data_IF_987548884356
#
_entry.id   IF_987548884356
#
_cell.length_a   1.000
_cell.length_b   1.000
_cell.length_c   1.000
_cell.angle_alpha   90.00
_cell.angle_beta   90.00
_cell.angle_gamma   90.00
#
_symmetry.space_group_name_H-M   'P 1'
#
loop_
_entity.id
_entity.type
_entity.pdbx_description
1 polymer ?
#
# COMPACT_ATOMS: atom_id res chain seq x y z
N UNK A 1 -25.31 -12.69 22.61
CA UNK A 1 -26.09 -11.97 21.13
C UNK A 1 -25.10 -10.85 20.49
N UNK A 2 -24.84 -11.80 19.67
CA UNK A 2 -23.87 -10.26 18.59
C UNK A 2 -24.83 -10.44 17.58
N UNK A 3 -24.63 -9.10 16.95
CA UNK A 3 -25.73 -8.48 16.21
C UNK A 3 -24.51 -8.35 15.00
N UNK A 4 -25.59 -9.07 14.03
CA UNK A 4 -25.28 -8.99 12.63
C UNK A 4 -25.23 -7.70 11.80
N UNK A 5 -24.19 -6.67 11.79
CA UNK A 5 -24.82 -5.64 11.10
C UNK A 5 -23.60 -5.21 9.97
N UNK A 6 -23.32 -5.58 9.38
CA UNK A 6 -22.86 -5.42 7.52
C UNK A 6 -22.98 -5.74 6.38
N UNK A 7 -24.26 -6.25 5.73
CA UNK A 7 -24.68 -6.08 4.51
C UNK A 7 -25.51 -5.17 4.13
N UNK A 8 -26.06 -4.32 5.05
CA UNK A 8 -27.28 -3.63 4.61
C UNK A 8 -26.52 -2.21 4.23
N UNK A 9 -25.66 -1.37 4.39
CA UNK A 9 -25.80 -0.10 4.71
C UNK A 9 -24.88 0.75 3.47
N UNK A 10 -24.66 -0.42 2.08
CA UNK A 10 -24.00 -0.16 1.61
C UNK A 10 -24.98 0.58 0.19
N UNK A 11 -25.87 -0.15 -0.02
CA UNK A 11 -26.84 0.01 -1.30
C UNK A 11 -27.65 0.85 -0.58
N UNK A 12 -28.22 0.83 0.85
CA UNK A 12 -28.86 2.11 1.25
C UNK A 12 -28.30 3.47 1.14
N UNK A 13 -27.36 3.55 0.98
CA UNK A 13 -26.55 4.84 0.82
C UNK A 13 -26.36 5.40 -0.36
N UNK A 14 -26.67 4.54 -1.72
CA UNK A 14 -26.85 4.75 -2.98
C UNK A 14 -28.15 5.17 -3.40
N UNK A 15 -28.96 4.32 -2.58
CA UNK A 15 -30.75 4.72 -3.00
C UNK A 15 -31.27 5.85 -2.28
N UNK A 16 -30.94 6.07 -1.28
CA UNK A 16 -31.16 6.87 -0.07
C UNK A 16 -31.80 8.30 -0.54
N UNK A 17 -31.17 9.01 -1.83
CA UNK A 17 -32.70 10.27 -1.99
C UNK A 17 -33.90 9.44 -2.74
N UNK A 18 -34.06 8.53 -2.95
CA UNK A 18 -35.08 7.87 -3.61
C UNK A 18 -35.86 7.31 -2.71
N UNK A 19 -35.17 7.08 -1.49
CA UNK A 19 -36.04 6.12 -0.21
C UNK A 19 -36.96 6.82 0.49
N UNK A 20 -37.35 8.00 0.02
CA UNK A 20 -37.88 9.00 1.19
C UNK A 20 -39.71 8.91 1.00
N UNK A 21 -40.63 8.13 -0.46
CA UNK A 21 -41.19 7.98 -0.80
C UNK A 21 -41.63 6.94 -1.21
N UNK A 22 -41.33 5.46 -0.78
CA UNK A 22 -41.80 4.83 -1.09
C UNK A 22 -41.82 3.13 -0.19
N UNK A 23 -41.97 3.65 1.23
CA UNK A 23 -42.40 2.09 2.29
C UNK A 23 -43.37 1.26 0.98
N UNK A 24 -42.69 0.08 0.65
CA UNK A 24 -43.25 -0.99 0.38
C UNK A 24 -42.50 -1.17 -1.27
N UNK A 25 -42.02 -2.29 -0.97
CA UNK A 25 -41.63 -3.38 -2.25
C UNK A 25 -40.95 -2.19 -3.18
N UNK A 26 -39.09 -2.73 -3.41
CA UNK A 26 -38.73 -3.02 -4.69
C UNK A 26 -38.95 -3.81 -5.63
N UNK A 27 -39.99 -3.34 -6.02
CA UNK A 27 -40.79 -4.03 -7.30
C UNK A 27 -39.68 -4.78 -8.58
N UNK A 28 -38.84 -5.94 -8.45
CA UNK A 28 -38.27 -6.33 -9.43
C UNK A 28 -39.28 -7.25 -9.94
N UNK A 29 -38.92 -6.79 -11.50
CA UNK A 29 -39.89 -6.88 -12.84
C UNK A 29 -39.42 -8.70 -13.63
N UNK A 30 -40.72 -9.25 -13.11
CA UNK A 30 -39.83 -10.62 -14.08
C UNK A 30 -39.68 -10.22 -15.89
N UNK A 31 -38.79 -10.35 -16.70
CA UNK A 31 -38.44 -10.09 -17.72
C UNK A 31 -37.92 -11.10 -18.70
N UNK A 32 -38.72 -11.16 -19.59
CA UNK A 32 -38.63 -12.24 -20.43
C UNK A 32 -36.83 -12.49 -20.72
N UNK A 33 -36.19 -13.33 -20.47
CA UNK A 33 -34.76 -13.84 -20.37
C UNK A 33 -34.15 -13.57 -22.08
N UNK A 34 -35.09 -13.88 -23.05
CA UNK A 34 -34.30 -13.46 -24.49
C UNK A 34 -34.48 -11.49 -25.14
N UNK A 35 -35.15 -10.91 -23.84
CA UNK A 35 -34.82 -9.13 -23.75
C UNK A 35 -33.79 -8.86 -23.24
N UNK A 36 -33.09 -9.46 -22.28
CA UNK A 36 -31.92 -9.39 -21.63
C UNK A 36 -31.03 -9.76 -22.25
N UNK A 37 -29.86 -8.38 -22.59
CA UNK A 37 -28.35 -8.40 -23.15
C UNK A 37 -27.43 -8.15 -22.43
N UNK A 38 -26.43 -8.77 -22.62
CA UNK A 38 -25.30 -8.71 -21.94
C UNK A 38 -24.78 -7.38 -22.33
N UNK A 39 -23.94 -6.08 -21.59
CA UNK A 39 -23.07 -5.17 -22.06
C UNK A 39 -22.12 -5.84 -22.03
N UNK A 40 -21.34 -5.08 -23.85
CA UNK A 40 -20.82 -5.11 -24.65
C UNK A 40 -19.02 -4.84 -23.53
N UNK A 41 -18.85 -3.64 -23.01
CA UNK A 41 -18.13 -2.79 -22.35
C UNK A 41 -17.92 -3.76 -20.98
N UNK A 42 -18.34 -4.67 -20.34
CA UNK A 42 -18.24 -5.20 -19.19
C UNK A 42 -16.74 -5.91 -19.38
N UNK A 43 -15.57 -5.44 -18.46
CA UNK A 43 -14.39 -5.88 -18.09
C UNK A 43 -14.52 -7.17 -18.11
N UNK A 44 -14.97 -7.84 -17.44
CA UNK A 44 -15.51 -9.56 -17.00
C UNK A 44 -15.75 -10.76 -18.32
N UNK A 45 -14.59 -10.97 -18.93
CA UNK A 45 -14.67 -11.80 -20.02
C UNK A 45 -14.56 -12.98 -20.03
N UNK A 46 -14.04 -13.47 -19.08
CA UNK A 46 -13.85 -15.00 -18.69
C UNK A 46 -14.21 -15.42 -17.55
N UNK A 47 -15.03 -15.93 -17.89
CA UNK A 47 -15.91 -17.28 -16.93
C UNK A 47 -15.47 -18.57 -16.50
N UNK A 48 -15.04 -19.23 -15.60
CA UNK A 48 -15.22 -20.55 -15.26
C UNK A 48 -16.41 -21.25 -15.46
N UNK A 49 -16.65 -22.15 -15.91
CA UNK A 49 -17.54 -23.17 -16.66
C UNK A 49 -17.83 -23.92 -15.51
N UNK A 50 -17.19 -24.34 -15.25
CA UNK A 50 -17.41 -25.10 -13.64
C UNK A 50 -18.25 -24.45 -12.71
N UNK A 51 -17.61 -23.52 -12.20
CA UNK A 51 -18.23 -22.35 -10.95
C UNK A 51 -19.78 -22.38 -12.02
N UNK A 52 -20.11 -21.46 -12.98
CA UNK A 52 -21.24 -21.25 -13.83
C UNK A 52 -21.80 -22.53 -14.13
N UNK A 53 -21.51 -24.09 -13.96
CA UNK A 53 -22.34 -25.00 -14.17
C UNK A 53 -23.55 -25.08 -12.63
N UNK A 54 -22.46 -25.12 -11.35
CA UNK A 54 -22.60 -25.21 -10.29
C UNK A 54 -23.81 -24.15 -10.19
N UNK A 55 -23.59 -23.04 -10.28
CA UNK A 55 -24.75 -21.91 -9.79
C UNK A 55 -25.96 -22.25 -10.88
N UNK A 56 -25.81 -22.42 -12.49
CA UNK A 56 -27.15 -22.83 -12.92
C UNK A 56 -27.55 -24.13 -12.54
N UNK A 57 -27.62 -24.99 -11.47
CA UNK A 57 -27.79 -26.07 -11.21
C UNK A 57 -28.52 -25.64 -10.16
N UNK A 58 -28.01 -24.78 -9.43
CA UNK A 58 -28.30 -24.39 -8.10
C UNK A 58 -29.90 -23.25 -8.21
N UNK A 59 -29.45 -22.35 -9.54
CA UNK A 59 -30.57 -21.70 -10.33
C UNK A 59 -31.99 -22.10 -10.64
N UNK A 60 -31.39 -23.83 -11.14
CA UNK A 60 -32.41 -24.81 -12.06
C UNK A 60 -33.61 -24.96 -10.49
N UNK A 61 -33.16 -24.79 -9.72
CA UNK A 61 -33.82 -25.80 -7.85
C UNK A 61 -34.65 -24.37 -7.29
N UNK A 62 -33.76 -23.18 -7.55
CA UNK A 62 -34.31 -22.20 -6.70
C UNK A 62 -34.55 -20.95 -7.09
N UNK A 63 -34.84 -20.82 -8.41
CA UNK A 63 -34.63 -19.95 -9.26
C UNK A 63 -33.53 -18.88 -9.05
N UNK A 64 -33.52 -17.30 -9.44
CA UNK A 64 -32.71 -16.31 -9.11
C UNK A 64 -32.90 -15.62 -8.28
N UNK A 65 -32.72 -15.83 -6.64
CA UNK A 65 -33.08 -15.44 -5.42
C UNK A 65 -32.30 -14.26 -5.76
N UNK A 66 -31.31 -13.82 -6.23
CA UNK A 66 -30.88 -11.91 -6.56
C UNK A 66 -31.14 -11.51 -7.72
N UNK A 67 -32.06 -10.25 -7.71
CA UNK A 67 -32.41 -9.75 -9.12
C UNK A 67 -31.31 -9.00 -10.08
N UNK A 68 -31.51 -9.28 -11.10
CA UNK A 68 -30.90 -8.70 -11.72
C UNK A 68 -30.54 -7.27 -11.62
N UNK A 69 -29.57 -6.33 -12.52
CA UNK A 69 -29.59 -4.74 -12.46
C UNK A 69 -29.44 -4.79 -13.91
N UNK A 70 -31.07 -3.71 -14.41
CA UNK A 70 -30.45 -3.72 -16.34
C UNK A 70 -31.12 -2.26 -16.92
N UNK A 71 -31.12 -1.61 -17.39
CA UNK A 71 -31.57 -0.53 -18.19
C UNK A 71 -32.46 -0.78 -18.91
N UNK A 72 -33.35 0.14 -19.30
CA UNK A 72 -33.95 -0.09 -20.88
C UNK A 72 -33.44 0.91 -21.86
N UNK A 73 -33.38 -0.03 -22.98
CA UNK A 73 -32.79 0.49 -24.29
C UNK A 73 -33.80 0.78 -25.16
N UNK A 74 -33.84 2.15 -25.89
CA UNK A 74 -34.63 2.56 -26.86
C UNK A 74 -35.72 1.45 -27.79
N UNK A 75 -34.52 -0.03 -27.88
CA UNK A 75 -35.35 -0.90 -28.78
C UNK A 75 -36.33 -1.84 -27.79
N UNK A 76 -36.38 -1.51 -26.90
CA UNK A 76 -37.58 -2.60 -25.82
C UNK A 76 -36.88 -3.19 -25.63
N UNK A 77 -35.64 -3.40 -25.48
CA UNK A 77 -34.71 -4.80 -24.97
C UNK A 77 -33.91 -4.24 -23.49
N UNK A 78 -33.61 -5.06 -22.63
CA UNK A 78 -32.72 -4.23 -21.20
C UNK A 78 -31.05 -5.04 -21.26
N UNK A 79 -30.51 -4.12 -20.77
CA UNK A 79 -28.89 -4.10 -21.18
C UNK A 79 -28.59 -4.61 -19.42
N UNK A 80 -27.86 -5.29 -19.01
CA UNK A 80 -27.21 -6.05 -17.92
C UNK A 80 -26.42 -4.89 -17.62
N UNK A 81 -26.90 -4.28 -16.30
CA UNK A 81 -25.71 -3.14 -15.28
C UNK A 81 -24.92 -4.02 -14.76
N UNK A 82 -25.49 -5.13 -14.04
CA UNK A 82 -25.03 -6.09 -13.07
C UNK A 82 -25.80 -7.41 -12.77
N UNK A 83 -24.93 -8.42 -12.65
CA UNK A 83 -25.69 -10.17 -12.44
C UNK A 83 -25.46 -10.47 -13.78
N UNK A 84 -24.83 -10.22 -14.70
CA UNK A 84 -23.83 -11.13 -16.26
C UNK A 84 -24.01 -12.77 -15.89
N UNK A 85 -23.47 -13.44 -14.48
CA UNK A 85 -22.87 -14.48 -14.44
C UNK A 85 -24.68 -15.33 -14.13
N UNK A 86 -25.97 -14.72 -13.02
CA UNK A 86 -26.55 -15.04 -12.73
C UNK A 86 -27.28 -15.35 -14.32
N UNK A 87 -27.61 -13.93 -15.35
CA UNK A 87 -28.09 -14.37 -16.64
C UNK A 87 -27.67 -15.32 -17.00
N UNK A 88 -26.34 -15.21 -17.56
CA UNK A 88 -25.78 -16.70 -17.81
C UNK A 88 -26.02 -17.66 -17.28
N UNK A 89 -26.07 -18.33 -15.65
CA UNK A 89 -26.88 -19.18 -15.57
C UNK A 89 -28.20 -19.50 -15.74
N UNK A 90 -29.05 -19.07 -15.29
CA UNK A 90 -30.27 -18.44 -16.26
C UNK A 90 -30.61 -19.09 -17.18
N UNK A 91 -29.69 -18.73 -18.05
CA UNK A 91 -30.39 -18.67 -19.84
C UNK A 91 -29.69 -20.61 -19.68
N UNK A 92 -28.55 -20.67 -19.01
CA UNK A 92 -28.22 -22.38 -19.16
C UNK A 92 -29.19 -23.42 -18.17
N UNK A 93 -30.02 -22.82 -17.02
CA UNK A 93 -30.59 -23.46 -16.50
C UNK A 93 -32.00 -23.30 -17.30
N UNK A 94 -32.30 -22.96 -18.16
CA UNK A 94 -33.97 -23.19 -19.53
C UNK A 94 -34.66 -21.79 -18.68
N UNK A 95 -34.45 -20.63 -17.62
CA UNK A 95 -35.32 -20.11 -17.37
C UNK A 95 -35.74 -19.31 -18.57
N UNK A 96 -37.20 -19.10 -18.60
CA UNK A 96 -37.52 -18.22 -19.67
C UNK A 96 -37.80 -16.68 -19.04
N UNK A 97 -37.55 -16.72 -18.00
CA UNK A 97 -37.94 -15.00 -17.30
C UNK A 97 -36.96 -15.48 -15.89
N UNK A 98 -36.60 -13.58 -15.64
CA UNK A 98 -35.36 -13.95 -14.81
C UNK A 98 -36.10 -12.46 -13.95
N UNK A 99 -35.75 -12.12 -12.45
CA UNK A 99 -35.75 -10.99 -11.57
C UNK A 99 -35.01 -9.96 -11.92
N UNK A 100 -35.52 -8.44 -12.19
CA UNK A 100 -34.46 -7.71 -12.77
C UNK A 100 -35.03 -6.46 -11.90
N UNK A 101 -34.55 -5.44 -11.40
CA UNK A 101 -34.48 -4.29 -10.56
C UNK A 101 -34.21 -3.28 -12.28
N UNK A 102 -35.03 -2.65 -12.53
CA UNK A 102 -35.07 -1.44 -13.87
C UNK A 102 -34.67 -0.28 -13.21
N UNK A 103 -33.42 0.15 -13.54
CA UNK A 103 -32.74 1.80 -13.31
C UNK A 103 -33.15 2.14 -14.78
N UNK A 104 -33.44 3.87 -14.06
CA UNK A 104 -33.84 5.09 -15.10
C UNK A 104 -32.03 5.43 -15.35
N UNK A 105 -30.91 4.70 -16.63
CA UNK A 105 -29.83 5.42 -16.13
C UNK A 105 -29.11 5.37 -18.09
N UNK A 106 -28.60 6.55 -18.52
CA UNK A 106 -27.91 6.73 -19.49
C UNK A 106 -26.82 6.29 -19.43
N UNK A 107 -26.22 5.68 -20.70
CA UNK A 107 -24.55 5.23 -20.68
C UNK A 107 -23.90 5.43 -20.15
N UNK A 108 -23.29 6.64 -19.19
CA UNK A 108 -22.21 6.96 -18.22
C UNK A 108 -22.89 6.29 -16.90
N UNK A 109 -24.15 6.73 -16.81
CA UNK A 109 -24.49 6.24 -15.28
C UNK A 109 -24.86 4.47 -15.48
N UNK A 110 -25.09 4.21 -16.39
CA UNK A 110 -24.93 2.27 -16.42
C UNK A 110 -23.34 1.92 -16.09
N UNK A 111 -22.55 2.51 -16.78
CA UNK A 111 -20.93 2.10 -16.54
C UNK A 111 -20.47 2.47 -15.40
N UNK A 112 -20.98 3.87 -14.86
CA UNK A 112 -20.37 3.99 -13.50
C UNK A 112 -20.76 2.72 -12.51
N UNK A 113 -22.21 2.78 -12.43
CA UNK A 113 -22.99 1.37 -11.55
C UNK A 113 -22.10 0.28 -11.69
N UNK A 114 -21.89 -0.09 -13.10
CA UNK A 114 -21.42 -1.51 -13.76
C UNK A 114 -19.90 -1.46 -12.73
N UNK A 115 -18.79 -0.04 -12.57
CA UNK A 115 -17.50 0.01 -12.16
C UNK A 115 -17.97 -0.20 -10.75
N UNK A 116 -18.66 0.69 -10.08
CA UNK A 116 -18.95 0.30 -8.59
C UNK A 116 -19.47 -1.05 -7.66
N UNK A 117 -20.07 -1.67 -8.62
CA UNK A 117 -20.58 -3.30 -8.27
C UNK A 117 -19.15 -3.73 -8.84
N UNK A 118 -18.73 -3.48 -9.33
CA UNK A 118 -17.55 -4.32 -9.48
C UNK A 118 -16.59 -4.07 -8.73
N UNK A 119 -16.62 -2.80 -8.14
CA UNK A 119 -15.26 -2.31 -7.29
C UNK A 119 -15.59 -2.85 -5.90
N UNK A 120 -17.23 -3.54 -5.67
CA UNK A 120 -17.26 -4.00 -4.13
C UNK A 120 -17.22 -5.77 -3.67
N UNK A 121 -16.49 -6.02 -4.80
CA UNK A 121 -16.34 -7.34 -4.88
C UNK A 121 -15.39 -7.63 -4.16
N UNK A 122 -15.07 -8.89 -3.20
CA UNK A 122 -14.28 -9.03 -2.27
C UNK A 122 -12.60 -9.68 -2.61
N UNK A 123 -12.99 -9.98 -3.91
CA UNK A 123 -11.78 -10.90 -4.52
C UNK A 123 -10.69 -9.82 -5.42
N UNK A 124 -10.88 -8.55 -5.36
CA UNK A 124 -9.65 -7.62 -6.19
C UNK A 124 -9.22 -7.79 -5.37
N UNK A 125 -8.16 -7.53 -6.32
CA UNK A 125 -6.48 -7.19 -5.65
C UNK A 125 -6.60 -5.63 -5.67
N UNK A 126 -5.41 -5.56 -4.62
CA UNK A 126 -4.96 -3.97 -4.09
C UNK A 126 -4.69 -3.22 -5.70
N UNK A 127 -3.87 -3.42 -6.75
CA UNK A 127 -3.64 -2.91 -7.57
C UNK A 127 -5.25 -2.57 -8.61
N UNK A 128 -5.75 -3.98 -8.86
CA UNK A 128 -7.41 -3.56 -9.75
C UNK A 128 -8.39 -2.42 -8.46
N UNK A 129 -8.40 -2.65 -7.20
CA UNK A 129 -9.08 -1.54 -6.72
C UNK A 129 -8.37 -0.45 -6.73
N UNK A 130 -7.30 0.19 -7.33
CA UNK A 130 -6.47 1.40 -7.22
C UNK A 130 -6.75 1.70 -8.81
N UNK A 131 -6.70 1.18 -9.50
CA UNK A 131 -7.54 1.19 -10.87
C UNK A 131 -8.93 2.04 -11.19
N UNK A 132 -9.65 0.86 -10.49
CA UNK A 132 -11.26 1.32 -10.55
C UNK A 132 -11.33 2.63 -9.81
N UNK A 133 -10.82 2.66 -8.61
CA UNK A 133 -10.66 4.54 -8.34
C UNK A 133 -10.31 5.47 -8.58
N UNK A 134 -9.34 5.09 -9.63
CA UNK A 134 -9.01 5.86 -10.72
C UNK A 134 -9.79 6.09 -12.01
N UNK A 135 -9.81 5.25 -12.24
CA UNK A 135 -11.25 5.50 -13.35
C UNK A 135 -12.56 6.14 -13.02
N UNK A 136 -12.88 5.64 -11.64
CA UNK A 136 -14.13 6.36 -10.83
C UNK A 136 -13.80 7.99 -11.27
N UNK A 137 -12.94 8.53 -10.83
CA UNK A 137 -12.35 10.02 -10.65
C UNK A 137 -12.20 10.58 -12.15
N UNK A 138 -11.26 9.60 -13.28
CA UNK A 138 -11.13 10.36 -14.16
C UNK A 138 -12.57 10.19 -15.39
N UNK A 139 -13.06 9.34 -15.35
CA UNK A 139 -14.12 9.11 -16.39
C UNK A 139 -15.50 9.94 -15.82
N UNK A 140 -15.59 10.27 -14.46
CA UNK A 140 -16.81 10.45 -14.09
C UNK A 140 -16.82 11.99 -13.15
N UNK A 141 -15.45 12.29 -13.23
CA UNK A 141 -14.89 13.88 -12.44
C UNK A 141 -15.15 13.69 -10.85
N UNK A 142 -15.12 12.66 -10.17
CA UNK A 142 -15.19 12.36 -8.79
C UNK A 142 -14.36 12.93 -8.30
N UNK A 143 -14.45 13.14 -6.73
CA UNK A 143 -13.30 13.64 -5.91
C UNK A 143 -13.09 12.49 -5.23
N UNK A 144 -12.11 12.33 -4.41
CA UNK A 144 -11.55 10.94 -3.72
C UNK A 144 -12.73 10.86 -2.37
N UNK A 145 -13.15 11.81 -2.51
CA UNK A 145 -14.57 11.58 -0.81
C UNK A 145 -16.32 11.47 -1.88
N UNK A 146 -16.28 11.93 -2.82
CA UNK A 146 -17.24 11.52 -3.89
C UNK A 146 -17.07 9.80 -4.30
N UNK A 147 -15.99 9.37 -4.43
CA UNK A 147 -15.82 8.24 -5.05
C UNK A 147 -15.83 7.50 -3.52
N UNK A 148 -15.05 7.71 -2.24
CA UNK A 148 -14.91 6.43 -1.59
C UNK A 148 -16.69 6.78 -0.84
N UNK A 149 -17.48 7.54 -1.15
CA UNK A 149 -18.53 7.25 -0.19
C UNK A 149 -19.19 6.85 -1.62
N UNK A 150 -19.33 6.13 -2.83
CA UNK A 150 -19.88 5.98 -3.58
C UNK A 150 -19.53 4.23 -3.39
N UNK A 151 -18.50 4.01 -3.28
CA UNK A 151 -17.98 2.64 -3.09
C UNK A 151 -17.94 1.81 -1.40
N UNK A 152 -18.43 2.86 -0.51
CA UNK A 152 -18.76 2.38 0.74
C UNK A 152 -17.54 2.16 1.57
N UNK A 153 -16.24 2.98 1.00
CA UNK A 153 -14.92 2.88 1.84
C UNK A 153 -14.66 4.29 2.64
N UNK A 154 -13.95 4.33 3.59
CA UNK A 154 -13.37 6.19 4.21
C UNK A 154 -12.60 6.43 2.72
N UNK A 155 -12.42 7.54 2.79
CA UNK A 155 -11.64 8.68 2.10
C UNK A 155 -9.69 8.21 2.11
N UNK A 156 -9.34 8.08 3.49
CA UNK A 156 -8.29 7.76 3.82
C UNK A 156 -8.03 6.26 2.99
N UNK A 157 -9.08 5.04 2.94
CA UNK A 157 -8.67 3.99 2.47
C UNK A 157 -8.47 4.42 0.83
N UNK A 158 -9.15 4.98 0.04
CA UNK A 158 -9.33 5.06 -1.57
C UNK A 158 -7.64 6.06 -1.57
N UNK A 159 -7.65 7.47 -0.70
CA UNK A 159 -6.35 7.69 -1.47
C UNK A 159 -5.18 6.60 -0.90
N UNK A 160 -5.22 5.55 -0.17
CA UNK A 160 -4.18 4.90 0.16
C UNK A 160 -3.86 4.22 -1.20
N UNK A 161 -5.35 3.57 -1.38
CA UNK A 161 -5.06 2.90 -2.37
C UNK A 161 -5.04 3.92 -3.68
N UNK A 162 -5.35 4.74 -4.43
CA UNK A 162 -4.48 5.37 -5.31
C UNK A 162 -3.19 5.80 -5.58
N UNK A 163 -2.30 6.07 -3.77
CA UNK A 163 -1.00 5.78 -4.12
C UNK A 163 -0.43 4.67 -4.33
N UNK A 164 -0.88 3.43 -4.37
CA UNK A 164 -0.24 2.46 -4.55
C UNK A 164 0.44 2.39 -6.13
N UNK A 165 -0.64 3.21 -7.17
CA UNK A 165 -0.29 3.29 -8.66
C UNK A 165 1.17 3.80 -8.64
N UNK A 166 1.80 4.70 -7.48
CA UNK A 166 2.94 5.23 -7.92
C UNK A 166 4.34 4.77 -7.27
N UNK A 167 4.14 3.37 -7.17
CA UNK A 167 5.30 2.36 -7.06
C UNK A 167 5.68 1.76 -8.81
N UNK A 168 6.94 1.48 -8.85
CA UNK A 168 7.54 1.08 -9.59
C UNK A 168 6.44 -0.64 -10.37
N UNK A 169 6.77 -0.38 -11.83
CA UNK A 169 5.83 -1.42 -12.50
C UNK A 169 6.71 -2.95 -11.46
N UNK A 170 7.48 -3.28 -11.58
CA UNK A 170 8.45 -4.68 -10.81
C UNK A 170 7.40 -4.73 -9.04
N UNK A 171 7.42 -3.67 -8.89
CA UNK A 171 6.56 -3.73 -7.25
C UNK A 171 5.11 -3.55 -7.55
N UNK A 172 4.20 -3.18 -8.32
CA UNK A 172 3.04 -2.96 -8.59
C UNK A 172 2.65 -4.86 -9.20
N UNK A 173 3.63 -5.42 -9.57
CA UNK A 173 3.03 -6.99 -10.53
C UNK A 173 3.70 -7.46 -9.29
N UNK A 174 4.17 -7.62 -7.80
CA UNK A 174 4.35 -8.16 -7.08
C UNK A 174 3.10 -8.09 -5.97
N UNK A 175 2.16 -6.85 -6.04
CA UNK A 175 1.26 -6.95 -5.38
C UNK A 175 0.32 -7.56 -5.83
N UNK A 176 0.18 -7.06 -7.60
CA UNK A 176 -0.69 -8.02 -8.08
C UNK A 176 -0.74 -9.37 -7.84
N UNK A 177 0.30 -10.23 -7.67
CA UNK A 177 0.47 -11.31 -7.93
C UNK A 177 -0.19 -12.28 -6.29
N UNK A 178 -0.14 -11.44 -5.58
CA UNK A 178 -0.58 -10.99 -4.10
C UNK A 178 0.64 -12.23 -3.34
N UNK A 179 2.59 -11.59 -3.57
CA UNK A 179 3.34 -11.66 -2.83
C UNK A 179 4.25 -11.22 -2.17
N UNK A 180 3.24 -9.95 -2.48
CA UNK A 180 3.46 -8.67 -1.13
C UNK A 180 1.53 -7.90 -1.20
N UNK A 181 1.96 -7.81 -0.04
CA UNK A 181 0.69 -7.52 0.92
C UNK A 181 0.52 -5.54 0.58
N UNK A 182 -0.89 -5.22 0.19
CA UNK A 182 -0.82 -3.96 0.04
C UNK A 182 0.18 -2.94 1.55
N UNK A 183 0.07 -3.57 2.27
CA UNK A 183 0.82 -3.29 3.84
C UNK A 183 2.12 -2.75 3.71
N UNK A 184 2.88 -4.09 2.78
CA UNK A 184 4.47 -3.89 2.27
C UNK A 184 4.34 -2.87 1.09
N UNK A 185 3.33 -3.12 0.43
CA UNK A 185 3.40 -1.67 -0.86
C UNK A 185 3.59 -0.33 -0.49
N UNK A 186 2.73 -0.19 1.12
CA UNK A 186 2.93 1.43 1.99
C UNK A 186 3.92 1.51 2.21
N UNK A 187 4.67 -0.01 2.65
CA UNK A 187 6.05 0.77 3.67
C UNK A 187 7.09 1.13 2.16
N UNK A 188 6.93 0.10 1.17
CA UNK A 188 7.74 0.62 -0.16
C UNK A 188 7.31 1.77 -0.55
N UNK A 189 6.56 2.93 -0.45
CA UNK A 189 5.93 4.06 -1.33
C UNK A 189 6.62 5.13 -0.55
N UNK A 190 7.16 4.62 0.98
CA UNK A 190 8.43 5.81 1.86
C UNK A 190 9.30 5.83 0.83
N UNK A 191 9.98 5.01 -0.10
CA UNK A 191 11.10 5.73 -0.50
C UNK A 191 10.59 6.58 -2.31
N UNK A 192 11.54 7.09 -2.48
CA UNK A 192 11.07 7.75 -3.25
C UNK A 192 12.33 7.38 -4.93
N UNK A 193 13.00 6.70 -4.45
CA UNK A 193 14.10 6.23 -5.74
C UNK A 193 13.08 4.91 -6.38
N UNK A 194 12.89 4.35 -7.33
CA UNK A 194 12.56 3.28 -8.17
C UNK A 194 13.78 1.91 -7.38
N UNK A 195 15.11 2.52 -7.86
CA UNK A 195 15.95 1.55 -7.46
C UNK A 195 15.34 0.61 -6.03
N UNK A 196 15.57 2.01 -4.82
CA UNK A 196 15.48 1.70 -3.55
C UNK A 196 14.19 1.07 -3.62
N UNK A 197 12.96 0.93 -4.14
CA UNK A 197 11.85 0.15 -4.25
C UNK A 197 11.79 -1.05 -4.64
N UNK A 198 12.63 -1.37 -5.49
CA UNK A 198 12.81 -2.82 -6.16
C UNK A 198 14.28 -3.28 -5.07
N UNK A 199 14.80 -2.40 -4.75
CA UNK A 199 15.83 -3.29 -3.70
C UNK A 199 14.90 -3.87 -2.27
N UNK A 200 14.11 -2.85 -1.74
CA UNK A 200 13.02 -2.89 -1.06
C UNK A 200 12.19 -4.02 -1.04
N UNK A 201 12.11 -3.99 -2.10
CA UNK A 201 10.75 -5.45 -2.84
C UNK A 201 11.66 -6.63 -2.52
N UNK A 202 12.83 -6.88 -2.97
CA UNK A 202 13.57 -7.98 -3.16
C UNK A 202 14.11 -8.45 -1.79
N UNK A 203 14.35 -7.41 -0.85
CA UNK A 203 14.87 -7.96 0.48
C UNK A 203 13.97 -8.37 1.27
N UNK A 204 12.66 -7.44 1.27
CA UNK A 204 11.50 -8.16 1.93
C UNK A 204 10.70 -9.73 1.72
N UNK A 205 10.95 -10.08 -0.13
CA UNK A 205 10.27 -11.21 -0.71
C UNK A 205 11.16 -12.10 -0.25
N UNK A 206 12.85 -12.08 -0.20
CA UNK A 206 13.77 -12.99 0.06
C UNK A 206 13.50 -13.31 1.76
N UNK A 207 13.28 -12.63 2.38
CA UNK A 207 13.60 -12.67 3.79
C UNK A 207 12.44 -12.97 4.60
N UNK A 208 11.08 -12.86 3.88
CA UNK A 208 9.78 -12.87 4.27
C UNK A 208 9.56 -12.07 5.27
N UNK A 209 9.67 -10.84 5.29
CA UNK A 209 9.49 -9.69 6.50
C UNK A 209 8.30 -9.66 6.42
N UNK A 210 7.48 -9.44 8.22
CA UNK A 210 6.07 -8.45 8.04
C UNK A 210 6.53 -7.05 7.73
N UNK A 211 4.73 -6.91 7.85
CA UNK A 211 5.12 -5.20 7.37
C UNK A 211 5.91 -4.37 8.18
N UNK A 212 5.57 -4.76 9.81
CA UNK A 212 6.57 -3.87 10.75
C UNK A 212 8.06 -3.83 10.51
N UNK A 213 8.83 -4.63 9.88
CA UNK A 213 9.85 -4.78 9.58
C UNK A 213 10.08 -4.29 8.17
N UNK A 214 9.15 -4.27 7.36
CA UNK A 214 9.71 -3.91 5.95
C UNK A 214 9.05 -2.33 6.26
N UNK A 215 8.60 -2.10 7.27
CA UNK A 215 8.50 -0.26 7.55
C UNK A 215 9.78 0.41 7.98
N UNK A 216 10.35 -0.88 9.09
CA UNK A 216 11.56 -0.43 9.81
C UNK A 216 12.74 -0.01 8.47
N UNK A 217 12.62 -0.89 7.68
CA UNK A 217 13.73 -1.56 6.63
C UNK A 217 13.84 -0.45 5.65
N UNK A 218 12.49 0.30 5.53
CA UNK A 218 12.50 1.03 4.29
C UNK A 218 12.41 2.46 5.19
N UNK A 219 12.30 2.58 6.27
CA UNK A 219 12.70 4.32 7.23
C UNK A 219 14.36 3.98 7.33
N UNK A 220 15.11 2.81 7.04
CA UNK A 220 16.33 3.31 7.15
C UNK A 220 17.01 3.16 5.96
N UNK A 221 16.04 2.78 5.01
CA UNK A 221 16.73 3.11 3.50
C UNK A 221 17.04 4.44 2.96
N UNK A 222 15.42 5.14 3.38
CA UNK A 222 15.40 6.62 3.27
C UNK A 222 16.27 7.22 4.11
N UNK A 223 16.74 6.63 5.19
CA UNK A 223 17.99 7.93 5.34
C UNK A 223 18.85 7.58 4.91
N UNK A 224 19.56 8.42 4.18
CA UNK A 224 20.79 8.49 2.99
C UNK A 224 22.12 7.75 4.20
N UNK A 225 22.38 6.95 3.62
CA UNK A 225 23.44 5.66 4.35
C UNK A 225 24.51 7.25 5.30
N UNK A 226 24.22 7.66 6.26
CA UNK A 226 25.38 8.29 6.58
C UNK A 226 26.63 7.58 6.18
N UNK A 227 26.98 8.99 5.27
CA UNK A 227 28.39 8.85 4.81
C UNK A 227 29.60 8.17 5.99
N UNK A 228 29.63 6.86 6.18
CA UNK A 228 30.88 6.67 6.78
C UNK A 228 31.93 7.68 6.23
N UNK A 229 32.51 8.63 7.40
CA UNK A 229 33.57 9.08 7.17
C UNK A 229 34.35 8.13 7.09
N UNK A 230 34.89 8.17 5.34
CA UNK A 230 36.09 7.16 5.77
C UNK A 230 36.80 7.20 6.61
N UNK A 231 37.22 6.25 7.41
CA UNK A 231 38.13 5.88 8.33
C UNK A 231 39.40 6.13 7.49
N UNK A 232 39.81 7.04 7.09
CA UNK A 232 41.12 7.79 6.63
C UNK A 232 41.90 7.64 8.43
N UNK A 233 42.54 6.80 7.50
CA UNK A 233 43.30 5.84 8.60
C UNK A 233 44.60 6.78 8.87
N UNK A 234 44.25 8.45 9.72
CA UNK A 234 44.62 9.25 10.35
C UNK A 234 45.22 8.51 11.63
N UNK A 235 46.26 8.11 11.02
CA UNK A 235 47.54 7.80 12.19
C UNK A 235 47.40 8.61 13.46
N UNK A 236 47.19 8.28 14.55
CA UNK A 236 46.43 8.92 15.41
C UNK A 236 48.08 9.57 15.76
N UNK A 237 48.14 10.43 15.37
CA UNK A 237 50.04 11.16 15.95
C UNK A 237 50.29 11.44 17.13
N UNK A 238 48.74 11.55 18.00
CA UNK A 238 49.25 12.40 19.20
C UNK A 238 49.23 10.77 19.99
N UNK A 239 48.53 9.30 20.13
CA UNK A 239 48.79 8.16 20.35
C UNK A 239 50.60 7.84 19.75
N UNK A 240 50.55 7.85 18.50
CA UNK A 240 51.97 7.02 18.52
C UNK A 240 53.05 8.10 18.76
N UNK A 241 52.46 9.86 19.28
CA UNK A 241 53.65 10.57 20.36
C UNK A 241 54.21 10.06 21.30
N UNK A 242 52.46 9.92 22.21
CA UNK A 242 52.39 9.56 23.36
C UNK A 242 53.40 7.75 23.84
N UNK A 243 53.13 7.07 22.79
CA UNK A 243 53.73 5.82 22.75
C UNK A 243 55.20 5.88 22.34
N UNK A 244 55.87 6.69 21.43
CA UNK A 244 56.99 6.81 21.38
C UNK A 244 57.88 7.74 23.41
N UNK A 245 56.70 8.90 23.13
CA UNK A 245 57.74 9.49 24.69
C UNK A 245 57.52 8.95 25.63
N UNK A 246 56.58 7.89 25.90
CA UNK A 246 56.47 6.56 27.03
C UNK A 246 57.81 5.97 27.22
N UNK A 247 57.64 5.15 25.67
CA UNK A 247 59.00 4.46 25.46
C UNK A 247 60.42 4.86 26.07
N UNK A 248 60.50 6.42 25.55
CA UNK A 248 61.63 7.11 25.46
C UNK A 248 61.91 7.51 27.03
N UNK A 249 60.62 8.13 27.75
CA UNK A 249 60.67 8.34 29.50
C UNK A 249 60.90 7.48 30.39
N UNK A 250 60.52 6.26 30.29
CA UNK A 250 60.11 4.85 30.88
C UNK A 250 58.94 5.50 31.46
N UNK A 251 58.20 6.42 31.45
CA UNK A 251 56.92 6.35 32.20
C UNK A 251 55.59 6.71 31.57
N UNK A 252 54.34 6.85 32.38
CA UNK A 252 53.26 7.30 31.71
C UNK A 252 53.35 8.52 31.13
N UNK A 253 53.07 9.08 29.64
CA UNK A 253 53.15 10.08 29.27
C UNK A 253 51.38 9.99 28.46
N UNK A 254 50.67 11.34 29.00
CA UNK A 254 49.01 11.91 28.06
C UNK A 254 49.44 12.92 27.80
N UNK A 255 48.60 13.04 26.38
CA UNK A 255 48.78 14.33 25.73
C UNK A 255 47.17 14.34 25.18
N UNK A 256 46.44 15.71 25.78
CA UNK A 256 45.47 15.86 26.07
C UNK A 256 45.45 17.33 24.75
N UNK A 257 44.82 17.08 23.42
CA UNK A 257 44.44 17.95 22.48
C UNK A 257 43.23 18.85 22.89
N UNK A 258 43.63 20.22 22.95
CA UNK A 258 42.16 20.80 22.92
C UNK A 258 42.39 21.90 21.64
N UNK A 259 41.30 22.54 21.22
CA UNK A 259 40.84 23.92 20.18
C UNK A 259 42.19 24.65 20.05
N UNK A 260 42.26 25.10 21.54
CA UNK A 260 43.60 26.31 21.87
C UNK A 260 44.59 26.07 22.45
N UNK A 261 44.17 25.43 23.25
CA UNK A 261 45.52 24.28 24.55
C UNK A 261 45.54 23.19 24.25
N UNK A 262 47.08 22.66 24.24
CA UNK A 262 47.19 21.51 24.92
C UNK A 262 47.65 20.77 25.88
N UNK A 263 47.62 20.05 26.94
CA UNK A 263 48.50 19.62 27.48
C UNK A 263 49.19 18.67 27.89
N UNK A 264 50.14 18.38 28.55
CA UNK A 264 50.95 17.17 29.17
C UNK A 264 50.88 16.40 30.15
N UNK A 265 50.49 15.34 30.79
CA UNK A 265 50.38 14.65 31.72
C UNK A 265 51.68 13.71 31.75
N UNK A 266 52.48 14.11 32.73
CA UNK A 266 53.88 12.82 32.74
C UNK A 266 53.75 12.31 34.57
N UNK A 267 53.59 10.49 34.38
CA UNK A 267 53.84 10.15 35.87
C UNK A 267 54.83 10.66 36.62
N UNK A 268 55.20 10.47 37.66
CA UNK A 268 56.34 10.54 38.51
C UNK A 268 56.26 9.10 39.93
N UNK A 269 56.66 8.65 40.22
CA UNK A 269 56.91 7.69 41.17
C UNK A 269 57.52 8.30 42.10
N UNK A 270 57.07 8.90 43.46
CA UNK A 270 57.49 9.02 44.64
C UNK A 270 58.38 10.72 44.25
N UNK A 271 58.90 11.67 45.06
CA UNK A 271 59.61 13.03 45.43
C UNK A 271 60.38 12.88 44.75
N UNK A 272 61.49 11.78 45.19
CA UNK A 272 63.05 11.69 44.40
C UNK A 272 63.01 11.75 42.87
N UNK A 273 62.06 11.21 42.36
CA UNK A 273 61.88 10.64 40.40
C UNK A 273 61.23 12.42 40.57
N UNK A 274 60.18 13.12 40.97
CA UNK A 274 59.35 14.14 40.34
C UNK A 274 60.50 15.20 40.41
N UNK A 275 61.40 15.19 41.31
CA UNK A 275 63.29 16.41 41.88
C UNK A 275 63.83 16.13 40.23
N UNK A 276 63.86 14.93 39.71
CA UNK A 276 64.73 14.45 38.68
C UNK A 276 64.16 15.08 37.29
N UNK A 277 63.00 14.79 37.28
CA UNK A 277 61.78 15.55 36.23
C UNK A 277 61.61 16.81 36.26
N UNK A 278 61.70 17.64 37.33
CA UNK A 278 61.78 19.04 37.08
C UNK A 278 63.09 19.38 36.77
N UNK A 279 63.48 18.88 37.44
CA UNK A 279 65.19 19.58 37.06
C UNK A 279 65.59 19.07 35.28
N UNK A 280 65.34 17.81 34.95
CA UNK A 280 65.11 17.65 33.49
C UNK A 280 64.03 18.63 32.77
N UNK A 281 62.57 19.12 32.95
CA UNK A 281 61.93 19.96 32.23
C UNK A 281 62.74 21.70 32.41
N UNK A 282 63.72 21.74 33.80
CA UNK A 282 64.01 23.49 33.82
C UNK A 282 65.25 23.45 32.82
N UNK A 283 65.61 22.53 32.21
CA UNK A 283 67.02 22.37 31.39
C UNK A 283 66.12 22.63 29.94
N UNK A 284 65.00 22.21 29.77
CA UNK A 284 64.11 22.68 28.58
C UNK A 284 64.77 24.31 28.52
N UNK A 285 65.51 24.87 26.97
CA UNK A 285 65.71 25.89 26.85
C UNK A 285 64.18 26.79 26.35
N UNK A 286 63.37 28.33 26.36
CA UNK A 286 62.70 28.69 26.44
C UNK A 286 62.84 28.51 24.51
N UNK A 287 62.07 27.88 24.06
CA UNK A 287 62.08 27.53 22.71
C UNK A 287 61.19 29.44 21.83
N UNK A 288 62.52 29.39 21.52
CA UNK A 288 62.68 30.98 20.73
C UNK A 288 60.81 31.11 19.64
N UNK A 289 60.46 32.45 19.50
CA UNK A 289 59.31 32.61 19.48
C UNK A 289 58.78 32.19 17.48
#
# INVERSE_FOLDING_TARGET
MASNKGLGRGLGALLGDFAEETTEQSAYRLLPIYKVEPNPDQPRQDFDEEELQALSESISIHGVIQPLTVRELNSGYYQIIAGERRWRAARQAGLSEVPAVVIEADDKKAMELALIENLQRQDLNPVEEALGYQSLMADYGLTQEETASRVGKSRPAVANALRLLNLSSEVLEKVRSGELSAGHARAILSLKSEKQQIDAMKKILALALSVRQAETLCKNMEKEPKIEKEVTLAVDYVAECEKSLSKHLGRGVKIVNGKRKGRFELEFYGQDDLQVLLDALMKLEKGGK
#
